data_IF_992275404621
#
_entry.id   IF_992275404621
#
_cell.length_a   1.000
_cell.length_b   1.000
_cell.length_c   1.000
_cell.angle_alpha   90.00
_cell.angle_beta   90.00
_cell.angle_gamma   90.00
#
_symmetry.space_group_name_H-M   'P 1'
#
loop_
_entity.id
_entity.type
_entity.pdbx_description
1 polymer ?
#
# COMPACT_ATOMS: atom_id res chain seq x y z
N UNK A 1 -27.95 4.63 -26.21
CA UNK A 1 -27.65 3.79 -27.13
C UNK A 1 -26.13 3.88 -26.82
N UNK A 2 -26.04 2.81 -26.03
CA UNK A 2 -24.41 2.35 -25.86
C UNK A 2 -24.24 1.09 -25.69
N UNK A 3 -23.57 1.30 -27.10
CA UNK A 3 -22.85 0.34 -27.70
C UNK A 3 -21.03 -0.23 -26.94
N UNK A 4 -21.67 -0.79 -25.93
CA UNK A 4 -20.69 -1.70 -25.03
C UNK A 4 -20.83 -3.15 -25.88
N UNK A 5 -19.32 -3.61 -26.50
CA UNK A 5 -19.57 -4.83 -27.36
C UNK A 5 -18.87 -6.01 -26.70
N UNK A 6 -19.79 -6.05 -25.51
CA UNK A 6 -19.51 -7.42 -25.05
C UNK A 6 -18.29 -7.74 -24.07
N UNK A 7 -17.08 -6.32 -24.11
CA UNK A 7 -15.79 -6.93 -24.04
C UNK A 7 -15.60 -6.64 -22.07
N UNK A 8 -15.72 -7.55 -21.78
CA UNK A 8 -15.78 -7.67 -20.13
C UNK A 8 -13.83 -7.77 -19.75
N UNK A 9 -13.42 -6.46 -19.43
CA UNK A 9 -12.57 -5.85 -18.89
C UNK A 9 -12.47 -6.44 -17.19
N UNK A 10 -11.01 -6.64 -16.71
CA UNK A 10 -10.70 -7.35 -15.80
C UNK A 10 -9.56 -6.54 -14.93
N UNK A 11 -9.66 -5.76 -13.84
CA UNK A 11 -8.28 -5.49 -13.20
C UNK A 11 -8.66 -5.98 -11.53
N UNK A 12 -7.17 -6.22 -11.67
CA UNK A 12 -6.84 -6.29 -9.75
C UNK A 12 -6.95 -5.16 -8.82
N UNK A 13 -7.34 -5.21 -7.75
CA UNK A 13 -7.16 -3.72 -7.28
C UNK A 13 -6.47 -4.05 -5.83
N UNK A 14 -5.03 -4.14 -5.56
CA UNK A 14 -4.56 -4.42 -4.36
C UNK A 14 -4.47 -3.23 -3.17
N UNK A 15 -4.91 -4.38 -2.17
CA UNK A 15 -5.76 -3.72 -0.99
C UNK A 15 -4.15 -3.71 0.50
N UNK A 16 -3.68 -3.10 0.59
CA UNK A 16 -2.70 -2.75 1.51
C UNK A 16 -2.91 -1.93 3.07
N UNK A 17 -2.77 -2.64 4.16
CA UNK A 17 -3.63 -1.96 5.26
C UNK A 17 -2.29 -2.14 6.95
N UNK A 18 -1.50 -1.02 7.57
CA UNK A 18 -1.48 -1.24 8.53
C UNK A 18 -2.50 -0.83 9.74
N UNK A 19 -2.91 -1.96 11.22
CA UNK A 19 -3.93 -1.86 11.76
C UNK A 19 -3.05 -1.25 13.05
N UNK A 20 -3.09 -0.57 13.95
CA UNK A 20 -2.68 -0.63 15.05
C UNK A 20 -3.90 -0.76 16.37
N UNK A 21 -3.98 -1.40 17.02
CA UNK A 21 -4.99 -1.66 18.21
C UNK A 21 -4.38 -1.39 19.72
N UNK A 22 -5.25 -1.33 20.33
CA UNK A 22 -4.93 -0.60 21.76
C UNK A 22 -5.27 -2.05 22.56
N UNK A 23 -4.34 -2.95 23.21
CA UNK A 23 -4.90 -3.99 24.69
C UNK A 23 -5.08 -3.60 26.02
N UNK A 24 -6.02 -4.35 25.96
CA UNK A 24 -6.05 -3.81 27.62
C UNK A 24 -5.75 -5.15 28.20
N UNK A 25 -4.65 -5.26 28.79
CA UNK A 25 -4.02 -6.68 29.00
C UNK A 25 -4.93 -7.39 30.49
N UNK A 26 -6.06 -6.09 31.14
CA UNK A 26 -6.69 -6.51 32.51
C UNK A 26 -8.07 -7.38 32.03
N UNK A 27 -8.42 -6.54 31.20
CA UNK A 27 -9.98 -7.27 30.61
C UNK A 27 -10.05 -8.05 29.42
N UNK A 28 -8.77 -8.38 28.48
CA UNK A 28 -8.68 -8.70 27.33
C UNK A 28 -9.59 -8.08 26.33
N UNK A 29 -9.60 -6.67 26.22
CA UNK A 29 -10.55 -6.01 25.64
C UNK A 29 -9.38 -5.41 24.17
N UNK A 30 -9.91 -5.46 22.62
CA UNK A 30 -9.43 -4.84 21.82
C UNK A 30 -9.96 -4.08 21.42
N UNK A 31 -9.44 -2.61 21.17
CA UNK A 31 -9.85 -1.45 20.44
C UNK A 31 -8.94 -0.92 19.00
N UNK A 32 -9.59 -0.61 18.01
CA UNK A 32 -8.45 -0.39 16.89
C UNK A 32 -8.38 1.25 17.57
N UNK A 33 -6.89 1.39 17.35
CA UNK A 33 -6.70 2.54 17.49
C UNK A 33 -6.65 3.90 16.54
N UNK A 34 -6.14 3.12 15.23
CA UNK A 34 -6.38 3.40 13.98
C UNK A 34 -5.91 2.54 12.38
N UNK A 35 -5.79 2.88 11.66
CA UNK A 35 -5.98 2.31 10.32
C UNK A 35 -5.00 3.29 9.35
N UNK A 36 -3.73 2.71 8.60
CA UNK A 36 -3.16 3.38 7.91
C UNK A 36 -3.63 2.35 6.13
N UNK A 37 -4.16 3.09 5.19
CA UNK A 37 -3.88 2.48 3.90
C UNK A 37 -2.86 3.19 3.44
N UNK A 38 -2.51 1.92 2.87
CA UNK A 38 -1.17 1.99 2.43
C UNK A 38 -1.42 1.32 0.56
N UNK A 39 -2.06 0.66 -0.33
CA UNK A 39 -3.04 0.95 -1.13
C UNK A 39 -2.11 1.68 -2.19
N UNK A 40 -2.40 2.83 -2.13
CA UNK A 40 -1.80 3.61 -2.75
C UNK A 40 -0.33 3.46 -4.13
N UNK A 41 0.31 3.13 -2.94
CA UNK A 41 2.12 2.47 -3.69
C UNK A 41 1.88 1.28 -4.17
N UNK A 42 0.79 0.29 -4.19
CA UNK A 42 0.40 -0.57 -4.61
C UNK A 42 0.07 -0.92 -5.97
N UNK A 43 -1.40 -0.04 -6.38
CA UNK A 43 -1.95 0.48 -7.21
C UNK A 43 -1.68 1.63 -7.97
N UNK A 44 -0.13 0.92 -8.75
CA UNK A 44 0.19 2.30 -9.90
C UNK A 44 -0.66 1.42 -10.84
N UNK A 45 -1.14 2.76 -12.13
CA UNK A 45 -1.63 2.21 -13.32
C UNK A 45 -0.72 1.04 -14.42
N UNK A 46 0.11 0.95 -13.56
CA UNK A 46 0.82 0.16 -14.36
C UNK A 46 1.14 -1.49 -13.94
N UNK A 47 1.01 -1.59 -13.07
CA UNK A 47 1.37 -2.49 -11.81
C UNK A 47 0.21 -3.14 -11.56
N UNK A 48 -1.35 -3.21 -12.33
CA UNK A 48 -1.68 -3.98 -11.92
C UNK A 48 -2.31 -5.43 -12.92
N UNK A 49 -1.19 -5.92 -13.31
CA UNK A 49 -0.86 -7.12 -14.21
C UNK A 49 -1.33 -7.94 -13.46
N UNK A 50 -1.86 -9.44 -13.90
CA UNK A 50 -1.61 -10.77 -13.25
C UNK A 50 -0.15 -10.77 -13.32
N UNK A 51 0.83 -10.80 -14.17
CA UNK A 51 2.05 -10.76 -13.94
C UNK A 51 2.92 -10.42 -13.90
N UNK A 52 2.56 -9.14 -13.35
CA UNK A 52 3.61 -7.72 -13.17
C UNK A 52 3.67 -6.91 -12.27
N UNK A 53 2.47 -7.66 -11.78
CA UNK A 53 2.76 -6.77 -10.07
C UNK A 53 3.20 -6.79 -8.84
N UNK A 54 4.43 -5.52 -9.31
CA UNK A 54 5.45 -5.93 -7.36
C UNK A 54 4.55 -5.58 -6.34
N UNK A 55 4.68 -7.36 -5.83
CA UNK A 55 4.00 -7.05 -4.83
C UNK A 55 4.97 -6.69 -3.28
N UNK A 56 5.04 -5.24 -3.54
CA UNK A 56 6.28 -4.87 -2.64
C UNK A 56 5.91 -5.04 -1.03
N UNK A 57 6.41 -5.91 -0.32
CA UNK A 57 6.45 -6.75 0.90
C UNK A 57 6.42 -5.13 1.68
N UNK A 58 5.86 -4.76 2.64
CA UNK A 58 5.62 -3.34 3.21
C UNK A 58 6.47 -3.91 4.43
N UNK A 59 7.09 -3.14 5.16
CA UNK A 59 7.64 -3.43 5.84
C UNK A 59 7.20 -1.96 7.04
N UNK A 60 6.59 -2.17 8.10
CA UNK A 60 6.11 -0.91 9.64
C UNK A 60 7.34 -1.14 10.35
N UNK A 61 7.93 0.03 10.30
CA UNK A 61 9.10 -0.19 11.82
C UNK A 61 8.01 1.26 12.64
N UNK A 62 8.14 0.93 14.02
CA UNK A 62 7.80 1.98 14.95
C UNK A 62 8.70 2.82 15.21
N UNK A 63 9.37 3.64 15.36
CA UNK A 63 10.11 4.87 15.91
C UNK A 63 9.85 6.02 16.19
N UNK A 64 9.99 6.66 17.62
CA UNK A 64 9.79 7.71 18.36
C UNK A 64 8.13 7.68 18.10
N UNK A 65 8.15 9.06 18.14
CA UNK A 65 6.59 9.02 17.73
C UNK A 65 5.62 8.97 15.91
N UNK A 66 6.58 7.87 14.97
CA UNK A 66 5.95 7.63 13.72
C UNK A 66 5.82 6.64 13.71
N UNK A 67 5.28 6.26 12.58
CA UNK A 67 5.15 5.03 11.71
C UNK A 67 5.65 5.22 10.50
N UNK A 68 6.75 4.00 10.51
CA UNK A 68 7.13 4.24 8.92
C UNK A 68 6.59 2.99 7.67
N UNK A 69 6.29 3.24 6.99
CA UNK A 69 5.79 1.81 5.72
C UNK A 69 7.18 2.17 4.46
N UNK A 70 8.00 1.04 4.61
CA UNK A 70 8.79 1.19 3.53
C UNK A 70 8.56 -0.30 2.47
N UNK A 71 8.42 0.16 1.14
CA UNK A 71 8.23 -0.72 0.19
C UNK A 71 9.07 -0.31 -0.80
N UNK A 72 9.21 -1.37 -2.05
CA UNK A 72 9.80 -1.27 -3.75
C UNK A 72 9.55 0.08 -3.97
N UNK A 73 8.54 0.84 -4.01
CA UNK A 73 7.95 1.94 -4.34
C UNK A 73 8.08 3.15 -3.89
N UNK A 74 8.23 3.33 -2.58
CA UNK A 74 8.73 4.40 -1.41
C UNK A 74 8.37 4.15 -0.35
N UNK A 75 8.79 5.47 0.65
CA UNK A 75 8.21 5.49 1.98
C UNK A 75 7.29 6.06 2.76
N UNK A 76 6.28 5.55 3.65
CA UNK A 76 5.29 6.47 3.84
C UNK A 76 5.66 6.64 5.79
N UNK A 77 5.18 8.20 6.13
CA UNK A 77 5.69 8.56 7.42
C UNK A 77 4.58 9.08 7.84
N UNK A 78 3.61 8.05 9.07
CA UNK A 78 2.36 8.70 10.01
C UNK A 78 3.04 8.74 11.28
N UNK A 79 2.47 9.89 11.84
CA UNK A 79 2.16 9.61 12.99
C UNK A 79 2.00 9.26 13.77
N UNK A 80 2.13 8.45 15.00
CA UNK A 80 1.87 7.54 16.00
C UNK A 80 0.86 7.74 16.33
N UNK A 81 -0.04 8.75 17.12
CA UNK A 81 -1.01 8.97 17.45
C UNK A 81 -2.03 9.53 17.08
N UNK A 82 -1.92 10.54 15.91
CA UNK A 82 -3.09 10.60 15.32
C UNK A 82 -3.32 9.97 14.12
N UNK A 83 -1.91 9.28 13.63
CA UNK A 83 -2.31 8.09 12.35
C UNK A 83 -2.13 9.31 10.81
N UNK A 84 -2.15 10.48 10.81
CA UNK A 84 -2.10 10.93 9.71
C UNK A 84 -0.40 11.06 9.47
N UNK A 85 -1.03 11.00 7.71
CA UNK A 85 0.64 10.92 7.18
C UNK A 85 1.19 12.39 7.08
N UNK A 86 2.46 12.36 7.69
CA UNK A 86 3.17 13.47 8.19
C UNK A 86 4.43 13.54 6.55
N UNK A 87 4.57 12.23 6.04
CA UNK A 87 5.75 12.73 5.02
C UNK A 87 5.73 11.49 3.60
N UNK A 88 6.17 11.44 2.61
CA UNK A 88 6.52 10.71 1.59
C UNK A 88 7.44 11.02 0.58
N UNK A 89 8.44 9.49 0.37
CA UNK A 89 9.32 9.67 -0.74
C UNK A 89 9.18 8.57 -1.30
N UNK A 90 8.83 8.89 -2.47
CA UNK A 90 8.47 7.45 -3.57
C UNK A 90 10.28 7.45 -4.66
N UNK A 91 10.43 6.67 -4.83
CA UNK A 91 11.04 5.84 -5.73
C UNK A 91 10.86 6.12 -7.18
N UNK A 92 11.89 5.96 -8.07
CA UNK A 92 11.76 6.22 -9.52
C UNK A 92 11.93 4.68 -9.94
N UNK A 93 10.58 4.02 -10.27
CA UNK A 93 10.51 2.37 -10.18
C UNK A 93 11.10 2.27 -11.89
N UNK A 94 12.49 1.79 -12.52
CA UNK A 94 12.63 1.85 -13.57
C UNK A 94 11.93 0.22 -14.16
N UNK A 95 11.54 0.14 -15.45
CA UNK A 95 10.75 -0.77 -15.43
C UNK A 95 11.85 -1.59 -16.42
N UNK A 96 11.62 -3.04 -16.27
CA UNK A 96 12.25 -3.94 -17.03
C UNK A 96 11.28 -3.58 -18.45
N UNK A 97 12.14 -3.17 -19.67
CA UNK A 97 11.66 -3.43 -21.08
C UNK A 97 11.91 -4.60 -21.45
N UNK A 98 10.76 -5.38 -21.39
CA UNK A 98 10.41 -6.75 -21.82
C UNK A 98 10.13 -6.90 -22.89
N UNK A 99 10.74 -6.04 -24.13
CA UNK A 99 10.41 -5.96 -24.92
C UNK A 99 11.95 -5.97 -25.69
N UNK A 100 13.15 -5.13 -24.97
CA UNK A 100 14.55 -5.27 -25.61
C UNK A 100 15.20 -6.30 -25.42
N UNK A 101 14.73 -7.71 -25.74
CA UNK A 101 15.19 -9.12 -25.85
C UNK A 101 15.18 -9.46 -27.46
N UNK A 102 14.16 -8.74 -28.48
CA UNK A 102 14.13 -9.10 -29.48
C UNK A 102 14.77 -8.29 -30.78
#
# INVERSE_FOLDING_TARGET
DDSTNGEYSWHYEYVSKAILVNVNESTGDMLIHGEINHSSLVNSEESNYWWGGEQNIRRTIFMGDFIYAISGAGITVHNLDSMEQTDVVAFDIEKPDYYAVY
#
